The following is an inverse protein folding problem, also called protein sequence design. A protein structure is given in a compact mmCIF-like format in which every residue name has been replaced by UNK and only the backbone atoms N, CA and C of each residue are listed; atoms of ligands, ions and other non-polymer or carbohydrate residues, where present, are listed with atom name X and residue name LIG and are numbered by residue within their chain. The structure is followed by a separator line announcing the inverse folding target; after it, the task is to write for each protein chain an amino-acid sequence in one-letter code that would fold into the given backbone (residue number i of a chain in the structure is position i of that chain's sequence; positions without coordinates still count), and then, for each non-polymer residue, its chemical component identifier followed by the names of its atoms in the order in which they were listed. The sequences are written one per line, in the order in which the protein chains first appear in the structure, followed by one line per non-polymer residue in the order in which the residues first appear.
data_IF_811983433992
#
_entry.id   IF_811983433992
#
_cell.length_a   1.000
_cell.length_b   1.000
_cell.length_c   1.000
_cell.angle_alpha   90.00
_cell.angle_beta   90.00
_cell.angle_gamma   90.00
#
_symmetry.space_group_name_H-M   'P 1'
#
loop_
_entity.id
_entity.type
_entity.pdbx_description
1 polymer ?
#
# COMPACT_ATOMS: atom_id res chain seq x y z
N UNK A 1 -24.64 -103.99 -9.40
CA UNK A 1 -23.72 -103.17 -10.35
C UNK A 1 -24.15 -102.10 -10.80
N UNK A 2 -24.35 -101.03 -10.16
CA UNK A 2 -23.13 -100.09 -9.71
C UNK A 2 -22.58 -99.96 -10.79
N UNK A 3 -22.91 -98.55 -11.58
CA UNK A 3 -22.43 -97.52 -12.09
C UNK A 3 -22.20 -96.62 -11.54
N UNK A 4 -20.87 -95.84 -11.19
CA UNK A 4 -20.12 -94.94 -10.59
C UNK A 4 -19.86 -93.46 -10.81
N UNK A 5 -20.72 -92.67 -10.68
CA UNK A 5 -20.61 -91.45 -10.92
C UNK A 5 -19.15 -90.80 -10.30
N UNK A 6 -18.38 -90.21 -10.86
CA UNK A 6 -17.85 -89.25 -10.17
C UNK A 6 -16.98 -88.00 -10.55
N UNK A 7 -16.52 -86.85 -9.95
CA UNK A 7 -16.17 -85.70 -10.54
C UNK A 7 -16.88 -84.50 -10.55
N UNK A 8 -17.18 -83.51 -9.57
CA UNK A 8 -15.94 -82.69 -8.95
C UNK A 8 -15.88 -81.32 -9.88
N UNK A 9 -16.23 -80.54 -8.99
CA UNK A 9 -16.33 -79.33 -8.97
C UNK A 9 -15.01 -78.58 -8.72
N UNK A 10 -14.01 -77.92 -9.80
CA UNK A 10 -13.06 -77.01 -9.64
C UNK A 10 -13.32 -75.65 -9.37
N UNK A 11 -13.16 -75.22 -8.18
CA UNK A 11 -12.69 -73.58 -8.11
C UNK A 11 -12.57 -73.12 -9.31
N UNK A 12 -13.12 -72.49 -10.56
CA UNK A 12 -12.08 -71.33 -11.22
C UNK A 12 -12.79 -69.81 -10.40
N UNK A 13 -12.03 -69.78 -9.16
CA UNK A 13 -11.60 -67.92 -8.72
C UNK A 13 -10.30 -67.55 -9.24
N UNK A 14 -10.30 -66.43 -10.62
CA UNK A 14 -8.69 -66.29 -10.73
C UNK A 14 -8.42 -66.01 -12.18
N UNK A 15 -9.04 -65.67 -12.49
CA UNK A 15 -8.61 -64.84 -14.30
C UNK A 15 -9.88 -64.11 -14.44
N UNK A 16 -10.04 -62.48 -14.21
CA UNK A 16 -8.23 -62.19 -15.03
C UNK A 16 -8.16 -60.47 -14.24
N UNK A 17 -7.74 -60.13 -13.45
CA UNK A 17 -7.26 -58.90 -12.91
C UNK A 17 -5.90 -58.24 -13.42
N UNK A 18 -6.00 -58.25 -14.92
CA UNK A 18 -4.75 -57.93 -15.39
C UNK A 18 -5.11 -57.11 -16.65
N UNK A 19 -4.98 -55.54 -16.37
CA UNK A 19 -4.52 -54.82 -17.60
C UNK A 19 -5.27 -53.62 -17.88
N UNK A 20 -6.18 -52.61 -16.82
CA UNK A 20 -6.39 -51.67 -16.85
C UNK A 20 -6.49 -50.60 -15.63
N UNK A 21 -5.01 -50.56 -15.33
CA UNK A 21 -4.54 -49.18 -14.22
C UNK A 21 -3.89 -48.47 -15.39
N UNK A 22 -4.26 -47.68 -16.09
CA UNK A 22 -3.30 -46.78 -16.75
C UNK A 22 -4.56 -45.40 -16.84
N UNK A 23 -4.32 -44.66 -15.21
CA UNK A 23 -4.29 -43.41 -15.22
C UNK A 23 -5.52 -42.32 -15.64
N UNK A 24 -6.79 -42.74 -15.18
CA UNK A 24 -7.45 -41.36 -14.77
C UNK A 24 -6.91 -40.45 -13.83
N UNK A 25 -6.15 -41.10 -12.74
CA UNK A 25 -5.89 -40.32 -11.91
C UNK A 25 -4.24 -39.05 -12.45
N UNK A 26 -3.85 -39.99 -13.29
CA UNK A 26 -3.08 -39.44 -14.03
C UNK A 26 -3.13 -37.85 -14.84
N UNK A 27 -4.26 -37.99 -15.94
CA UNK A 27 -4.89 -36.88 -16.58
C UNK A 27 -4.95 -36.79 -15.68
N UNK A 28 -6.00 -36.70 -14.54
CA UNK A 28 -6.42 -35.09 -13.94
C UNK A 28 -5.06 -34.09 -13.43
N UNK A 29 -4.17 -35.11 -13.04
CA UNK A 29 -2.59 -34.42 -12.39
C UNK A 29 -1.69 -33.78 -13.36
N UNK A 30 -1.98 -33.91 -14.67
CA UNK A 30 -1.66 -33.13 -16.06
C UNK A 30 -2.07 -32.23 -16.29
N UNK A 31 -3.74 -32.28 -16.05
CA UNK A 31 -4.35 -31.12 -16.48
C UNK A 31 -4.29 -30.35 -15.32
N UNK A 32 -4.28 -30.22 -14.45
CA UNK A 32 -3.78 -29.67 -13.25
C UNK A 32 -2.74 -28.45 -13.56
N UNK A 33 -1.58 -29.74 -13.88
CA UNK A 33 -0.31 -29.20 -13.91
C UNK A 33 0.16 -27.99 -15.17
N UNK A 34 -1.35 -28.23 -16.45
CA UNK A 34 -0.91 -27.78 -18.03
C UNK A 34 -1.91 -26.34 -17.49
N UNK A 35 -2.36 -26.48 -16.38
CA UNK A 35 -3.63 -25.04 -16.87
C UNK A 35 -2.97 -24.35 -15.23
N UNK A 36 -2.70 -24.41 -14.20
CA UNK A 36 -2.02 -24.16 -13.09
C UNK A 36 -1.26 -22.78 -12.96
N UNK A 37 0.16 -22.96 -14.00
CA UNK A 37 0.75 -21.90 -13.89
C UNK A 37 0.72 -20.84 -14.87
N UNK A 38 -0.27 -20.57 -15.29
CA UNK A 38 -0.66 -19.30 -16.29
C UNK A 38 -1.48 -18.44 -15.57
N UNK A 39 -2.56 -18.91 -14.56
CA UNK A 39 -3.15 -17.93 -13.43
C UNK A 39 -2.32 -17.55 -12.66
N UNK A 40 -1.53 -18.49 -11.96
CA UNK A 40 -0.58 -18.29 -10.33
C UNK A 40 0.82 -17.19 -11.30
N UNK A 41 1.24 -17.43 -12.68
CA UNK A 41 1.95 -16.47 -13.25
C UNK A 41 1.51 -14.71 -13.17
N UNK A 42 0.36 -15.20 -13.67
CA UNK A 42 -0.24 -13.61 -13.91
C UNK A 42 -1.17 -13.55 -12.53
N UNK A 43 -0.95 -13.88 -11.50
CA UNK A 43 -1.51 -13.83 -10.02
C UNK A 43 0.10 -12.48 -9.85
N UNK A 44 0.85 -13.60 -9.66
CA UNK A 44 1.90 -13.26 -8.82
C UNK A 44 2.41 -11.52 -9.58
N UNK A 45 2.67 -12.30 -10.84
CA UNK A 45 2.98 -10.93 -11.95
C UNK A 45 1.89 -9.34 -11.68
N UNK A 46 0.39 -9.56 -11.51
CA UNK A 46 -0.12 -8.73 -11.63
C UNK A 46 0.28 -8.31 -9.56
N UNK A 47 -0.12 -9.11 -8.84
CA UNK A 47 -0.01 -8.60 -7.67
C UNK A 47 1.07 -7.83 -7.25
N UNK A 48 2.01 -8.67 -7.45
CA UNK A 48 3.83 -7.49 -7.30
C UNK A 48 3.61 -6.70 -8.06
N UNK A 49 3.30 -6.22 -9.26
CA UNK A 49 2.90 -4.77 -9.62
C UNK A 49 2.30 -3.87 -9.28
N UNK A 50 0.84 -4.22 -8.31
CA UNK A 50 -0.08 -3.73 -8.19
C UNK A 50 -0.12 -3.23 -6.52
N UNK A 51 1.23 -3.94 -5.62
CA UNK A 51 1.97 -3.62 -4.56
C UNK A 51 2.82 -2.72 -5.01
N UNK A 52 3.67 -2.77 -5.91
CA UNK A 52 4.43 -1.61 -6.49
C UNK A 52 4.27 -0.46 -6.71
N UNK A 53 3.14 -0.46 -7.55
CA UNK A 53 2.15 0.97 -7.76
C UNK A 53 1.64 1.34 -6.94
N UNK A 54 0.93 0.54 -5.52
CA UNK A 54 0.24 1.23 -4.28
C UNK A 54 1.62 1.69 -3.56
N UNK A 55 2.78 1.31 -3.50
CA UNK A 55 3.85 1.45 -2.48
C UNK A 55 4.07 2.55 -2.87
N UNK A 56 3.89 3.38 -4.47
CA UNK A 56 4.44 4.52 -5.14
C UNK A 56 3.43 5.13 -4.80
N UNK A 57 2.06 5.29 -4.88
CA UNK A 57 1.58 5.99 -4.42
C UNK A 57 1.34 6.14 -3.18
N UNK A 58 1.21 5.59 -2.47
CA UNK A 58 1.58 6.06 -0.96
C UNK A 58 2.44 6.65 -0.56
N UNK A 59 3.85 6.76 -1.45
CA UNK A 59 4.99 7.29 -0.73
C UNK A 59 4.40 9.01 -1.43
N UNK A 60 3.81 8.73 -2.35
CA UNK A 60 3.67 10.09 -3.09
C UNK A 60 2.61 10.86 -2.30
N UNK A 61 1.55 10.51 -1.60
CA UNK A 61 0.66 10.86 -0.84
C UNK A 61 0.93 11.27 0.55
N UNK A 62 2.15 10.59 1.32
CA UNK A 62 2.78 10.88 2.22
C UNK A 62 3.49 11.90 2.39
N UNK A 63 4.14 12.77 0.78
CA UNK A 63 4.96 13.83 0.52
C UNK A 63 3.56 14.73 -0.14
N UNK A 64 3.01 14.65 -0.78
CA UNK A 64 2.12 15.79 -1.41
C UNK A 64 0.64 15.91 -0.44
N UNK A 65 0.63 14.94 0.46
CA UNK A 65 -0.44 14.95 1.60
C UNK A 65 -0.39 16.30 2.79
N UNK A 66 0.88 16.44 3.38
CA UNK A 66 1.43 17.21 4.27
C UNK A 66 1.60 18.82 3.51
N UNK A 67 2.31 18.40 1.82
CA UNK A 67 3.06 19.83 1.29
C UNK A 67 1.56 20.60 1.00
N UNK A 68 0.13 20.22 0.25
CA UNK A 68 -0.63 20.34 0.19
C UNK A 68 -1.78 21.25 1.17
N UNK A 69 -1.36 20.85 2.33
CA UNK A 69 -2.24 21.20 3.52
C UNK A 69 -1.34 22.07 3.89
N UNK A 70 0.10 22.38 4.10
CA UNK A 70 0.75 23.53 4.88
C UNK A 70 0.28 24.44 3.91
N UNK A 71 0.15 24.52 2.28
CA UNK A 71 -0.22 25.53 1.16
C UNK A 71 -1.58 25.83 1.56
N UNK A 72 -2.50 25.04 1.90
CA UNK A 72 -4.02 25.25 1.91
C UNK A 72 -4.01 26.25 3.33
N UNK A 73 -3.27 25.51 4.22
CA UNK A 73 -3.33 26.20 5.75
C UNK A 73 -2.94 27.90 4.96
N UNK A 74 -1.99 28.14 4.47
CA UNK A 74 -1.18 29.52 4.74
C UNK A 74 -2.37 30.08 3.73
N UNK A 75 -2.63 29.73 3.09
CA UNK A 75 -4.32 31.03 2.10
C UNK A 75 -5.07 30.77 2.91
N UNK A 76 -5.51 29.91 3.61
CA UNK A 76 -6.42 30.23 5.02
C UNK A 76 -6.24 31.36 5.56
N UNK A 77 -5.26 31.37 6.23
CA UNK A 77 -4.65 32.24 7.36
C UNK A 77 -4.42 33.08 6.85
N UNK A 78 -3.61 33.56 5.91
CA UNK A 78 -4.01 34.65 5.08
C UNK A 78 -5.04 35.53 4.32
N UNK A 79 -5.93 34.54 4.14
CA UNK A 79 -7.71 34.88 3.50
C UNK A 79 -6.97 35.17 2.18
N UNK A 80 -6.22 34.35 1.32
CA UNK A 80 -5.72 35.17 -0.13
C UNK A 80 -5.22 36.57 0.01
N UNK A 81 -4.85 36.89 0.63
CA UNK A 81 -4.59 38.39 0.52
C UNK A 81 -2.79 38.00 -0.09
N UNK A 82 -2.76 38.27 -1.00
CA UNK A 82 -1.46 38.37 -1.33
C UNK A 82 -0.80 39.39 -2.94
N UNK A 83 0.16 40.15 -2.43
CA UNK A 83 0.36 41.67 -3.09
C UNK A 83 1.10 40.44 -4.33
N UNK A 84 0.82 40.72 -5.37
CA UNK A 84 1.15 39.94 -6.67
C UNK A 84 2.85 41.15 -6.96
N UNK A 85 2.79 42.15 -6.65
CA UNK A 85 4.14 42.99 -6.87
C UNK A 85 5.29 42.42 -5.89
N UNK A 86 4.90 42.20 -4.83
CA UNK A 86 5.95 41.79 -3.48
C UNK A 86 6.12 40.51 -4.16
N UNK A 87 5.12 39.51 -4.20
CA UNK A 87 5.45 38.18 -4.59
C UNK A 87 6.92 37.78 -5.99
N UNK A 88 6.53 39.13 -6.41
CA UNK A 88 7.82 39.10 -7.70
C UNK A 88 8.81 39.33 -7.03
N UNK A 89 8.72 39.88 -6.33
CA UNK A 89 10.15 40.52 -5.45
C UNK A 89 11.23 39.47 -4.36
N UNK A 90 12.04 38.86 -5.37
CA UNK A 90 13.31 38.09 -4.58
C UNK A 90 14.51 38.74 -4.04
N UNK A 91 13.82 40.42 -4.14
CA UNK A 91 15.07 40.94 -2.99
C UNK A 91 14.97 40.21 -2.07
N UNK A 92 16.56 40.87 -1.31
CA UNK A 92 16.65 39.97 0.37
C UNK A 92 15.87 41.23 1.23
N UNK A 93 15.25 42.13 0.89
CA UNK A 93 14.70 43.17 1.44
C UNK A 93 12.71 42.86 1.00
N UNK A 94 12.54 42.00 0.47
CA UNK A 94 11.26 41.65 -0.05
C UNK A 94 10.28 40.78 0.89
N UNK A 95 8.89 41.07 1.40
CA UNK A 95 8.53 40.62 2.44
C UNK A 95 8.49 39.23 2.25
N UNK A 96 8.46 38.93 1.21
CA UNK A 96 8.43 37.23 1.02
C UNK A 96 9.96 36.60 1.08
N UNK A 97 10.96 37.41 1.37
CA UNK A 97 11.98 36.61 1.50
C UNK A 97 12.86 36.20 2.77
N UNK A 98 11.64 36.58 3.91
CA UNK A 98 12.01 35.27 5.05
C UNK A 98 13.93 35.61 5.90
N UNK A 99 13.57 34.37 6.09
CA UNK A 99 15.11 34.26 6.68
C UNK A 99 16.01 33.65 5.57
N UNK A 100 16.58 34.46 4.94
CA UNK A 100 17.37 33.97 3.44
C UNK A 100 17.31 33.54 2.44
N UNK A 101 15.39 33.64 1.72
CA UNK A 101 14.72 32.85 1.26
C UNK A 101 13.90 32.15 1.76
N UNK A 102 14.15 31.31 3.25
CA UNK A 102 13.21 30.27 3.81
C UNK A 102 11.82 30.61 4.73
N UNK A 103 11.17 30.77 4.73
CA UNK A 103 9.96 30.30 5.48
C UNK A 103 10.25 29.20 6.68
N UNK A 104 11.07 29.10 7.60
CA UNK A 104 11.52 27.94 8.84
C UNK A 104 9.75 27.43 9.29
N UNK A 105 8.95 28.02 9.22
CA UNK A 105 7.20 27.61 10.11
C UNK A 105 7.19 27.08 9.06
N UNK A 106 7.11 26.88 7.77
CA UNK A 106 6.52 26.58 6.80
C UNK A 106 7.66 24.88 6.59
N UNK A 107 8.69 25.24 6.63
CA UNK A 107 9.77 23.93 6.40
C UNK A 107 9.30 23.08 7.87
N UNK A 108 9.26 23.26 8.87
CA UNK A 108 8.78 22.67 10.03
C UNK A 108 7.67 22.19 10.13
N UNK A 109 6.59 22.83 9.74
CA UNK A 109 5.18 22.35 9.23
C UNK A 109 5.51 21.04 8.60
N UNK A 110 6.15 20.88 7.20
CA UNK A 110 6.23 20.02 6.70
C UNK A 110 6.80 19.23 6.61
N UNK A 111 8.50 19.32 8.02
CA UNK A 111 9.08 17.99 7.82
C UNK A 111 8.11 17.23 9.68
N UNK A 112 7.64 18.02 9.91
CA UNK A 112 6.86 17.29 11.34
C UNK A 112 5.42 16.28 10.23
N UNK A 113 4.80 17.06 9.71
CA UNK A 113 3.94 16.34 9.22
C UNK A 113 4.42 15.22 8.20
N UNK A 114 5.34 15.23 7.56
CA UNK A 114 5.49 13.89 6.93
C UNK A 114 6.77 13.40 7.48
N UNK A 115 7.24 13.67 9.12
CA UNK A 115 7.57 12.65 9.95
C UNK A 115 6.63 11.66 10.25
N UNK A 116 5.41 12.42 10.47
CA UNK A 116 4.25 11.68 11.31
C UNK A 116 3.26 10.97 10.64
N UNK A 117 3.19 11.64 9.21
CA UNK A 117 2.88 10.64 7.84
C UNK A 117 3.54 9.44 7.67
N UNK A 118 4.55 9.55 7.58
CA UNK A 118 6.00 8.38 7.74
C UNK A 118 5.71 6.91 8.71
N UNK A 119 5.56 7.73 10.21
CA UNK A 119 5.27 6.88 11.34
C UNK A 119 3.52 6.08 11.38
N UNK A 120 2.82 6.07 10.32
CA UNK A 120 1.26 6.34 9.94
C UNK A 120 1.27 5.76 8.61
N UNK A 121 1.97 4.92 7.83
CA UNK A 121 2.13 4.32 6.85
C UNK A 121 1.57 2.85 6.76
N UNK A 122 1.11 1.98 6.38
CA UNK A 122 0.31 0.74 6.77
C UNK A 122 1.10 -0.61 5.64
N UNK A 123 1.46 0.67 4.19
CA UNK A 123 1.84 -0.25 3.22
C UNK A 123 2.95 -1.03 3.03
N UNK A 124 4.42 0.29 3.09
CA UNK A 124 5.61 0.28 3.24
C UNK A 124 6.59 -0.17 4.83
N UNK A 125 5.67 -0.03 5.64
CA UNK A 125 5.93 -0.43 7.05
C UNK A 125 5.02 -0.07 7.21
N UNK A 126 3.96 -1.36 8.40
CA UNK A 126 2.65 -1.08 9.41
C UNK A 126 3.38 -0.17 10.85
N UNK A 127 3.10 1.13 10.66
CA UNK A 127 3.71 1.88 11.52
C UNK A 127 2.98 1.55 12.83
N UNK A 128 3.33 1.72 13.80
CA UNK A 128 3.25 1.56 15.62
C UNK A 128 1.60 1.79 15.89
N UNK A 129 1.54 2.67 15.02
CA UNK A 129 0.34 3.70 15.18
C UNK A 129 -1.03 2.83 14.08
N UNK A 130 -0.80 2.32 13.17
CA UNK A 130 -1.65 1.90 12.25
C UNK A 130 -1.73 0.20 12.55
N UNK A 131 -0.79 -0.36 12.91
CA UNK A 131 -1.02 -1.62 13.62
C UNK A 131 -1.67 -1.95 14.65
N UNK A 132 -2.21 -0.73 15.70
CA UNK A 132 -2.86 -0.40 16.63
C UNK A 132 -4.40 -0.26 16.48
N UNK A 133 -4.57 0.22 15.13
CA UNK A 133 -5.92 0.67 14.64
C UNK A 133 -6.52 0.04 13.63
N UNK A 134 -5.80 -1.53 13.36
CA UNK A 134 -6.54 -2.45 12.51
C UNK A 134 -6.28 -2.29 10.72
N UNK A 135 -4.96 -1.82 10.84
CA UNK A 135 -4.54 -1.77 9.30
C UNK A 135 -5.45 -1.02 8.55
N UNK A 136 -5.86 -0.02 9.09
CA UNK A 136 -6.26 1.46 8.32
C UNK A 136 -5.44 2.60 7.88
N UNK A 137 -5.28 2.61 6.45
CA UNK A 137 -4.40 3.75 6.24
C UNK A 137 -4.74 5.06 6.50
N UNK A 138 -4.35 5.64 7.99
CA UNK A 138 -4.24 6.83 8.28
C UNK A 138 -2.95 7.90 7.85
N UNK A 139 -2.50 7.35 7.09
CA UNK A 139 -1.26 8.19 6.63
C UNK A 139 -1.91 10.03 5.94
N UNK A 140 -3.04 9.48 5.13
CA UNK A 140 -3.41 10.96 5.02
C UNK A 140 -4.07 11.47 5.88
N UNK A 141 -5.23 11.32 6.47
CA UNK A 141 -5.57 12.39 7.88
C UNK A 141 -4.52 12.86 8.34
N UNK A 142 -3.64 11.77 8.76
CA UNK A 142 -2.82 12.43 9.89
C UNK A 142 -1.75 13.60 9.88
N UNK A 143 -1.52 12.98 8.09
CA UNK A 143 -0.40 14.16 7.89
C UNK A 143 -1.10 15.53 7.50
N UNK A 144 -1.99 15.46 7.36
CA UNK A 144 -3.45 16.82 6.54
C UNK A 144 -3.27 17.40 8.18
N UNK A 145 -3.50 16.63 9.30
CA UNK A 145 -4.55 17.48 10.33
C UNK A 145 -3.04 17.78 11.49
N UNK A 146 -1.45 16.92 11.32
CA UNK A 146 -0.36 17.49 11.88
C UNK A 146 0.33 18.20 11.16
N UNK A 147 0.34 18.43 9.91
CA UNK A 147 0.77 19.54 9.14
C UNK A 147 0.33 20.96 9.34
N UNK A 148 -1.27 21.17 9.28
CA UNK A 148 -1.90 22.16 9.68
C UNK A 148 -1.80 22.66 10.78
N UNK A 149 -1.65 21.95 11.73
CA UNK A 149 -1.78 22.08 13.69
C UNK A 149 -0.50 22.79 13.66
N UNK A 150 0.52 21.89 12.99
CA UNK A 150 1.99 22.13 13.45
C UNK A 150 2.16 23.94 12.76
N UNK A 151 1.93 24.09 11.12
CA UNK A 151 2.09 25.62 10.54
C UNK A 151 1.30 26.64 10.93
N UNK A 152 -0.19 26.31 11.62
CA UNK A 152 -0.79 27.12 12.83
C UNK A 152 -0.23 27.46 13.73
N UNK A 153 -0.22 26.63 14.57
CA UNK A 153 0.84 27.39 16.03
C UNK A 153 1.89 27.67 15.44
N UNK A 154 3.06 27.85 14.46
CA UNK A 154 4.23 27.79 14.42
C UNK A 154 3.88 29.07 14.21
N UNK A 155 3.39 29.74 13.32
CA UNK A 155 2.81 30.62 12.59
C UNK A 155 2.34 31.65 13.86
N UNK A 156 1.11 31.31 14.71
CA UNK A 156 0.66 32.14 15.93
C UNK A 156 2.15 32.50 16.74
N UNK A 157 2.91 31.96 16.98
CA UNK A 157 3.69 31.63 18.04
C UNK A 157 4.91 32.87 17.56
N UNK A 158 4.89 33.12 16.24
CA UNK A 158 6.23 33.86 15.65
C UNK A 158 5.48 35.35 15.62
N UNK A 159 4.20 35.19 15.28
CA UNK A 159 3.61 36.48 15.28
C UNK A 159 3.33 37.27 16.94
N UNK A 160 3.06 36.08 18.22
CA UNK A 160 3.09 36.53 19.22
C UNK A 160 4.03 37.46 19.48
N UNK A 161 5.45 36.92 19.24
CA UNK A 161 7.11 37.46 19.42
C UNK A 161 7.08 38.59 18.65
N UNK A 162 6.90 39.09 17.70
CA UNK A 162 6.73 40.42 17.14
C UNK A 162 6.14 41.52 17.48
#
# INVERSE_FOLDING_TARGET
MRSKAPGGRPSSRSAVVTGMRSTAAGRCGVTVLAWAPRPSLYALLVSDFLDTVGNVLQLTVVLLGPSTAVYATDIVLRRNRYDGIALGDESRTGPFWYTGGFNWAGVLALASGVAVSALCVDTVYTGPVAAALGGVDLALPTGLVVSSAAYALLTRRIHVTA
#
